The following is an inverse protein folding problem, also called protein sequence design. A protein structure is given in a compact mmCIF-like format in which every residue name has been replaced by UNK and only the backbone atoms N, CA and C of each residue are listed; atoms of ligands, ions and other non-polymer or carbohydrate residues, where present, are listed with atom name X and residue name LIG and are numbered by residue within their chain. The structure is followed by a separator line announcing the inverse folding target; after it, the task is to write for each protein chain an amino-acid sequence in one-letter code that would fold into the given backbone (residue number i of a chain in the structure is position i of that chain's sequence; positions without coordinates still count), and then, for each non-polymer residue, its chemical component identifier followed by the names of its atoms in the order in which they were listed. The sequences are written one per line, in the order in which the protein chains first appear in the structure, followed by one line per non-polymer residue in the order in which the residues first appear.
data_IF_776828619511
#
_entry.id   IF_776828619511
#
_cell.length_a   1.000
_cell.length_b   1.000
_cell.length_c   1.000
_cell.angle_alpha   90.00
_cell.angle_beta   90.00
_cell.angle_gamma   90.00
#
_symmetry.space_group_name_H-M   'P 1'
#
loop_
_entity.id
_entity.type
_entity.pdbx_description
1 polymer ?
#
# COMPACT_ATOMS: atom_id res chain seq x y z
N UNK A 1 1.76 -82.69 1.02
CA UNK A 1 2.29 -81.36 1.02
C UNK A 1 1.60 -80.34 0.56
N UNK A 2 0.49 -79.53 0.89
CA UNK A 2 -0.29 -78.72 0.47
C UNK A 2 0.42 -77.31 0.55
N UNK A 3 0.77 -76.62 -0.09
CA UNK A 3 1.09 -75.72 -1.64
C UNK A 3 0.94 -74.03 -0.13
N UNK A 4 2.36 -73.89 0.76
CA UNK A 4 1.60 -72.83 1.67
C UNK A 4 2.39 -71.91 0.85
N UNK A 5 3.23 -71.87 -0.30
CA UNK A 5 3.45 -70.89 -0.95
C UNK A 5 2.51 -69.45 -1.89
N UNK A 6 1.15 -69.96 -2.12
CA UNK A 6 -0.27 -69.21 -2.50
C UNK A 6 -0.73 -68.44 -1.36
N UNK A 7 -0.24 -68.35 -0.15
CA UNK A 7 -1.00 -67.27 0.69
C UNK A 7 -0.35 -66.27 1.22
N UNK A 8 1.21 -66.56 0.50
CA UNK A 8 2.24 -65.12 0.89
C UNK A 8 2.01 -64.55 0.03
N UNK A 9 1.89 -64.55 -1.48
CA UNK A 9 1.63 -63.95 -2.70
C UNK A 9 0.35 -62.91 -2.14
N UNK A 10 -0.52 -62.98 -1.96
CA UNK A 10 -1.73 -62.56 -1.43
C UNK A 10 -1.76 -61.71 -0.63
N UNK A 11 -1.28 -62.28 0.45
CA UNK A 11 -1.20 -61.25 1.78
C UNK A 11 -0.12 -60.09 1.55
N UNK A 12 0.61 -60.27 0.32
CA UNK A 12 1.30 -58.77 -0.45
C UNK A 12 1.23 -58.02 -0.91
N UNK A 13 0.14 -58.75 -1.57
CA UNK A 13 -0.75 -57.96 -2.52
C UNK A 13 -1.65 -57.04 -2.04
N UNK A 14 -2.50 -57.63 -1.02
CA UNK A 14 -3.42 -56.70 -0.20
C UNK A 14 -2.65 -55.87 0.69
N UNK A 15 -1.66 -55.83 1.17
CA UNK A 15 -1.21 -55.03 1.77
C UNK A 15 -0.54 -54.08 1.52
N UNK A 16 0.22 -54.14 0.09
CA UNK A 16 0.40 -53.18 -0.93
C UNK A 16 -0.66 -52.79 -1.34
N UNK A 17 -1.95 -52.86 -1.43
CA UNK A 17 -3.41 -52.41 -2.17
C UNK A 17 -3.59 -51.52 -0.22
N UNK A 18 -3.51 -51.69 0.40
CA UNK A 18 -3.80 -50.89 1.72
C UNK A 18 -2.74 -49.61 1.95
N UNK A 19 -1.57 -49.92 1.59
CA UNK A 19 -0.61 -48.75 1.71
C UNK A 19 -1.41 -47.52 0.51
N UNK A 20 -1.28 -48.03 -0.79
CA UNK A 20 -1.49 -47.70 -2.03
C UNK A 20 -3.02 -46.58 -1.42
N UNK A 21 -3.77 -47.28 -0.75
CA UNK A 21 -5.38 -46.73 -0.45
C UNK A 21 -4.60 -45.74 0.33
N UNK A 22 -4.36 -46.05 1.53
CA UNK A 22 -4.15 -45.39 2.43
C UNK A 22 -2.92 -44.18 1.73
N UNK A 23 -2.02 -44.11 1.42
CA UNK A 23 -1.42 -43.11 0.25
C UNK A 23 -2.15 -42.23 -0.47
N UNK A 24 -3.35 -43.08 -0.88
CA UNK A 24 -4.29 -42.06 -2.18
C UNK A 24 -5.37 -41.05 -0.89
N UNK A 25 -5.41 -41.95 0.03
CA UNK A 25 -6.54 -41.25 1.39
C UNK A 25 -5.92 -40.09 1.65
N UNK A 26 -4.32 -40.31 2.08
CA UNK A 26 -3.40 -38.92 2.31
C UNK A 26 -3.19 -37.92 1.73
N UNK A 27 -3.02 -38.47 0.52
CA UNK A 27 -2.85 -37.35 -0.45
C UNK A 27 -4.05 -36.88 -0.85
N UNK A 28 -5.49 -37.13 -1.21
CA UNK A 28 -6.49 -36.62 -1.21
C UNK A 28 -7.22 -36.08 -0.46
N UNK A 29 -6.65 -36.02 1.59
CA UNK A 29 -7.41 -35.22 2.50
C UNK A 29 -5.97 -34.35 2.47
N UNK A 30 -4.76 -34.48 2.02
CA UNK A 30 -3.79 -33.22 1.96
C UNK A 30 -4.66 -32.13 0.93
N UNK A 31 -4.71 -32.63 -0.05
CA UNK A 31 -5.20 -31.66 -1.41
C UNK A 31 -6.36 -31.27 -0.69
N UNK A 32 -7.39 -31.60 0.02
CA UNK A 32 -8.38 -30.31 0.60
C UNK A 32 -7.99 -29.50 1.17
N UNK A 33 -7.28 -30.14 2.27
CA UNK A 33 -6.64 -28.79 3.11
C UNK A 33 -5.76 -27.90 2.14
N UNK A 34 -5.13 -28.48 1.56
CA UNK A 34 -4.62 -26.86 0.65
C UNK A 34 -5.51 -26.38 -0.29
N UNK A 35 -6.50 -26.92 -0.51
CA UNK A 35 -7.15 -25.85 -1.52
C UNK A 35 -8.12 -24.96 -0.40
N UNK A 36 -8.58 -25.89 0.89
CA UNK A 36 -9.37 -24.91 1.78
C UNK A 36 -8.85 -23.77 2.33
N UNK A 37 -7.24 -24.17 2.34
CA UNK A 37 -6.55 -22.83 3.18
C UNK A 37 -6.41 -21.73 1.62
N UNK A 38 -6.07 -22.28 0.51
CA UNK A 38 -5.91 -21.58 -0.76
C UNK A 38 -7.55 -20.66 -0.57
N UNK A 39 -8.55 -21.41 -0.88
CA UNK A 39 -9.92 -20.17 -0.70
C UNK A 39 -9.72 -19.45 1.03
N UNK A 40 -9.62 -19.77 1.84
CA UNK A 40 -9.74 -19.07 3.18
C UNK A 40 -8.52 -17.53 2.75
N UNK A 41 -7.57 -17.95 2.47
CA UNK A 41 -6.59 -17.14 1.84
C UNK A 41 -7.27 -16.24 0.51
N UNK A 42 -8.03 -16.48 0.24
CA UNK A 42 -8.74 -15.96 -1.18
C UNK A 42 -9.37 -14.85 -1.03
N UNK A 43 -10.60 -15.41 0.39
CA UNK A 43 -12.14 -15.09 1.06
C UNK A 43 -11.40 -13.76 1.52
N UNK A 44 -10.21 -14.31 2.63
CA UNK A 44 -9.91 -13.07 3.27
C UNK A 44 -8.90 -12.39 2.37
N UNK A 45 -8.51 -12.38 1.25
CA UNK A 45 -8.22 -11.23 0.38
C UNK A 45 -9.52 -10.79 -0.13
N UNK A 46 -10.33 -11.14 -0.32
CA UNK A 46 -11.81 -10.54 -1.20
C UNK A 46 -12.64 -9.41 0.07
N UNK A 47 -12.52 -9.96 1.30
CA UNK A 47 -13.27 -9.58 2.25
C UNK A 47 -11.95 -7.94 2.74
N UNK A 48 -10.93 -8.24 2.51
CA UNK A 48 -9.83 -7.14 3.06
C UNK A 48 -10.20 -5.92 1.98
N UNK A 49 -10.04 -6.60 0.51
CA UNK A 49 -10.48 -5.19 -0.43
C UNK A 49 -11.70 -5.13 -0.10
N UNK A 50 -12.66 -5.50 0.08
CA UNK A 50 -14.33 -5.23 0.05
C UNK A 50 -14.02 -3.79 1.26
N UNK A 51 -12.85 -3.77 2.30
CA UNK A 51 -13.10 -3.29 3.03
C UNK A 51 -12.36 -2.05 3.10
N UNK A 52 -10.79 -2.16 2.37
CA UNK A 52 -10.23 -1.24 1.61
C UNK A 52 -11.07 0.09 0.42
N UNK A 53 -11.74 -0.03 0.20
CA UNK A 53 -12.94 0.51 -0.84
C UNK A 53 -13.59 1.31 -0.20
N UNK A 54 -13.73 1.81 1.18
CA UNK A 54 -14.33 3.34 2.07
C UNK A 54 -13.12 4.20 1.86
N UNK A 55 -11.72 4.23 1.87
CA UNK A 55 -11.10 5.38 1.77
C UNK A 55 -10.57 5.99 0.49
N UNK A 56 -11.39 6.52 -0.35
CA UNK A 56 -11.09 7.33 -1.27
C UNK A 56 -10.74 8.74 -1.56
N UNK A 57 -9.57 9.10 -1.59
CA UNK A 57 -9.35 10.40 -1.44
C UNK A 57 -10.06 11.39 -3.12
N UNK A 58 -10.96 12.00 -3.10
CA UNK A 58 -11.29 12.10 -4.61
C UNK A 58 -11.13 13.90 -4.93
N UNK A 59 -10.31 13.96 -5.93
CA UNK A 59 -10.00 14.90 -6.70
C UNK A 59 -10.94 15.69 -6.92
N UNK A 60 -11.39 17.40 -6.51
CA UNK A 60 -12.18 17.77 -7.20
C UNK A 60 -11.96 19.08 -7.64
N UNK A 61 -12.57 20.10 -8.83
CA UNK A 61 -11.92 21.31 -8.98
C UNK A 61 -11.52 22.76 -8.45
N UNK A 62 -12.51 22.08 -7.23
CA UNK A 62 -12.23 23.19 -6.27
C UNK A 62 -11.02 23.62 -5.45
N UNK A 63 -10.10 22.54 -5.60
CA UNK A 63 -8.66 21.85 -5.62
C UNK A 63 -7.72 22.83 -6.15
N UNK A 64 -8.20 23.33 -7.59
CA UNK A 64 -7.59 23.53 -8.48
C UNK A 64 -7.12 25.17 -7.96
N UNK A 65 -5.58 25.66 -7.65
CA UNK A 65 -5.22 26.30 -7.23
C UNK A 65 -5.00 27.26 -8.88
N UNK A 66 -5.14 27.30 -10.30
CA UNK A 66 -5.77 27.95 -11.35
C UNK A 66 -3.95 27.56 -12.03
N UNK A 67 -2.63 26.70 -11.45
CA UNK A 67 -1.52 26.44 -12.22
C UNK A 67 -1.87 25.52 -12.77
N UNK A 68 -1.86 24.89 -14.13
CA UNK A 68 -2.30 24.17 -14.74
C UNK A 68 -0.84 22.90 -14.01
N UNK A 69 0.22 23.19 -14.04
CA UNK A 69 1.11 22.36 -14.12
C UNK A 69 1.24 22.00 -12.04
N UNK A 70 0.44 22.25 -11.28
CA UNK A 70 0.42 21.97 -10.26
C UNK A 70 -0.77 21.40 -9.87
N UNK A 71 -1.79 21.59 -10.48
CA UNK A 71 -3.19 20.87 -10.58
C UNK A 71 -2.01 19.67 -11.13
N UNK A 72 -1.59 19.82 -11.92
CA UNK A 72 -1.34 18.05 -12.39
C UNK A 72 -0.58 17.23 -11.37
N UNK A 73 0.09 17.79 -10.64
CA UNK A 73 1.24 17.10 -9.96
C UNK A 73 -0.02 17.27 -8.49
N UNK A 74 -0.72 17.92 -8.13
CA UNK A 74 -1.56 17.58 -6.74
C UNK A 74 -2.48 16.19 -7.59
N UNK A 75 -2.95 16.13 -8.69
CA UNK A 75 -4.08 15.60 -8.89
C UNK A 75 -3.35 13.83 -9.07
N UNK A 76 -1.60 13.68 -8.89
CA UNK A 76 -1.13 12.91 -9.41
C UNK A 76 -0.81 12.22 -7.48
N UNK A 77 -0.04 13.14 -6.96
CA UNK A 77 -0.05 13.24 -5.83
C UNK A 77 -1.62 11.93 -4.92
N UNK A 78 -2.72 12.66 -4.91
CA UNK A 78 -4.38 12.31 -4.76
C UNK A 78 -3.97 10.69 -5.01
N UNK A 79 -3.86 10.45 -6.32
CA UNK A 79 -3.64 9.36 -6.71
C UNK A 79 -2.80 8.10 -6.20
N UNK A 80 -1.38 8.85 -6.04
CA UNK A 80 0.08 7.76 -5.25
C UNK A 80 -1.05 7.75 -4.15
N UNK A 81 -1.01 8.82 -3.19
CA UNK A 81 -1.87 8.95 -1.52
C UNK A 81 -3.31 7.25 -1.84
N UNK A 82 -3.84 7.49 -2.37
CA UNK A 82 -4.80 6.68 -2.85
C UNK A 82 -4.44 4.80 -2.87
N UNK A 83 -3.54 5.33 -3.60
CA UNK A 83 -2.66 3.83 -3.87
C UNK A 83 -2.11 2.86 -2.80
N UNK A 84 -1.66 4.28 -1.74
CA UNK A 84 -1.04 3.58 -0.69
C UNK A 84 -2.15 4.03 0.52
N UNK A 85 -2.96 4.48 0.37
CA UNK A 85 -3.81 3.92 1.41
C UNK A 85 -4.56 2.71 1.14
N UNK A 86 -4.83 2.16 0.17
CA UNK A 86 -5.88 0.77 -0.48
C UNK A 86 -4.61 0.03 0.03
N UNK A 87 -3.23 -0.41 -0.07
CA UNK A 87 -2.31 -0.89 -0.27
C UNK A 87 -2.14 -1.42 1.44
N UNK A 88 -2.44 -0.45 2.50
CA UNK A 88 -2.21 -0.40 3.75
C UNK A 88 -3.25 -1.20 4.14
N UNK A 89 -4.71 -0.71 3.93
CA UNK A 89 -6.04 -1.49 4.37
C UNK A 89 -6.14 -2.45 3.27
N UNK A 90 -5.97 -3.09 2.29
CA UNK A 90 -5.57 -4.21 1.59
C UNK A 90 -4.66 -5.53 2.17
N UNK A 91 -4.20 -4.40 3.22
CA UNK A 91 -2.71 -5.97 4.24
C UNK A 91 -2.01 -6.24 2.71
N UNK A 92 -1.32 -5.28 2.42
CA UNK A 92 -0.50 -5.63 1.50
C UNK A 92 0.88 -5.09 2.23
N UNK A 93 1.84 -6.38 1.93
CA UNK A 93 3.28 -6.37 2.27
C UNK A 93 4.20 -5.00 2.88
N UNK A 94 4.91 -5.49 3.98
CA UNK A 94 5.36 -4.60 4.33
C UNK A 94 5.99 -4.03 3.45
N UNK A 95 7.05 -4.61 2.59
CA UNK A 95 8.15 -3.87 1.59
C UNK A 95 7.08 -3.19 0.54
N UNK A 96 5.93 -3.64 0.36
CA UNK A 96 4.51 -3.00 -0.74
C UNK A 96 4.43 -1.44 -0.27
N UNK A 97 4.26 -1.19 0.72
CA UNK A 97 3.96 0.04 1.48
C UNK A 97 5.24 0.82 1.88
N UNK A 98 6.17 0.26 1.97
CA UNK A 98 7.47 1.20 1.85
C UNK A 98 8.09 1.38 0.83
N UNK A 99 7.74 0.74 -0.48
CA UNK A 99 8.13 1.24 -1.68
C UNK A 99 7.46 2.18 -2.47
N UNK A 100 5.75 1.91 -1.92
CA UNK A 100 4.65 3.27 -2.66
C UNK A 100 4.90 4.32 -1.47
N UNK A 101 4.95 4.59 -0.19
CA UNK A 101 5.90 5.62 0.51
C UNK A 101 6.77 6.45 -0.39
N UNK A 102 7.77 5.55 -0.60
CA UNK A 102 9.33 6.18 -1.06
C UNK A 102 8.57 6.78 -2.40
N UNK A 103 8.20 6.06 -3.20
CA UNK A 103 7.36 6.81 -4.36
C UNK A 103 6.67 7.94 -4.41
N UNK A 104 5.88 7.84 -3.24
CA UNK A 104 4.84 9.28 -2.61
C UNK A 104 6.12 10.64 -1.95
N UNK A 105 6.86 10.11 -1.28
CA UNK A 105 7.39 11.20 -0.87
C UNK A 105 8.47 11.71 -1.87
N UNK A 106 9.33 10.90 -2.91
CA UNK A 106 9.94 11.35 -4.06
C UNK A 106 9.00 12.49 -4.76
N UNK A 107 7.41 11.84 -5.29
CA UNK A 107 6.81 13.06 -5.81
C UNK A 107 6.35 14.30 -4.99
N UNK A 108 6.19 14.38 -3.73
CA UNK A 108 5.58 15.37 -2.73
C UNK A 108 7.10 16.15 -2.89
N UNK A 109 8.52 15.54 -3.10
CA UNK A 109 9.32 16.87 -2.60
C UNK A 109 10.06 17.33 -4.13
N UNK A 110 9.41 16.47 -5.44
CA UNK A 110 9.45 17.11 -6.43
C UNK A 110 8.66 17.90 -7.28
N UNK A 111 7.42 18.00 -6.66
CA UNK A 111 6.36 19.13 -6.24
C UNK A 111 6.66 20.44 -5.36
N UNK A 112 7.27 20.10 -4.09
CA UNK A 112 7.49 21.14 -3.47
C UNK A 112 9.20 22.00 -4.02
N UNK A 113 9.62 21.01 -4.50
CA UNK A 113 10.39 22.17 -5.40
C UNK A 113 10.38 23.09 -6.71
N UNK A 114 8.84 22.63 -7.26
CA UNK A 114 8.35 23.28 -7.92
C UNK A 114 7.77 24.22 -7.62
N UNK A 115 7.09 24.29 -6.47
CA UNK A 115 6.16 25.10 -5.64
C UNK A 115 6.94 26.27 -5.52
N UNK A 116 8.42 25.69 -4.55
CA UNK A 116 9.05 27.17 -4.26
C UNK A 116 9.78 27.64 -5.56
N UNK A 117 10.03 26.96 -6.61
CA UNK A 117 10.78 27.83 -7.41
C UNK A 117 9.32 28.69 -8.11
N UNK A 118 8.81 28.47 -8.63
CA UNK A 118 7.02 29.44 -8.94
C UNK A 118 7.08 30.97 -7.61
N UNK A 119 7.26 30.41 -6.71
CA UNK A 119 7.26 31.37 -5.23
C UNK A 119 8.31 32.42 -5.65
N UNK A 120 9.47 31.61 -6.00
CA UNK A 120 10.61 32.42 -5.85
C UNK A 120 10.74 33.40 -7.07
N UNK A 121 10.31 32.60 -7.92
CA UNK A 121 9.96 33.72 -9.65
C UNK A 121 9.40 34.89 -8.96
N UNK A 122 8.09 34.85 -8.21
CA UNK A 122 7.01 35.82 -8.51
C UNK A 122 7.31 36.84 -7.15
N UNK A 123 8.47 36.25 -6.37
CA UNK A 123 8.76 37.09 -5.21
C UNK A 123 7.81 37.13 -3.99
N UNK A 124 7.12 36.02 -4.11
CA UNK A 124 6.40 35.74 -2.93
C UNK A 124 6.39 35.87 -1.43
N UNK A 125 6.02 36.42 -0.67
CA UNK A 125 6.51 37.33 0.78
C UNK A 125 6.64 36.17 1.63
N UNK A 126 5.51 35.43 1.43
CA UNK A 126 5.16 33.90 2.31
C UNK A 126 6.90 32.71 1.73
N UNK A 127 7.49 32.87 0.93
CA UNK A 127 8.18 32.03 0.05
C UNK A 127 8.94 31.45 1.26
N UNK A 128 9.57 31.89 2.06
CA UNK A 128 10.16 31.57 3.13
C UNK A 128 10.16 30.40 4.37
N UNK A 129 8.75 30.87 4.92
CA UNK A 129 7.38 30.23 5.62
C UNK A 129 7.36 29.29 4.80
N UNK A 130 6.87 29.22 3.49
CA UNK A 130 6.46 28.04 3.24
C UNK A 130 7.42 26.86 2.58
N UNK A 131 8.92 27.01 2.15
CA UNK A 131 9.96 26.15 2.30
C UNK A 131 10.14 25.06 3.77
N UNK A 132 10.21 26.25 4.92
CA UNK A 132 10.32 25.55 6.06
C UNK A 132 9.07 24.61 6.56
N UNK A 133 7.98 25.18 6.01
CA UNK A 133 6.80 23.85 5.78
C UNK A 133 7.05 22.96 4.87
N UNK A 134 7.46 22.95 3.73
CA UNK A 134 7.60 21.53 3.53
C UNK A 134 9.42 21.15 3.94
N UNK A 135 10.04 21.56 4.31
CA UNK A 135 11.73 21.01 5.20
C UNK A 135 11.03 20.00 5.82
N UNK A 136 10.08 21.09 7.21
CA UNK A 136 9.55 20.06 8.17
C UNK A 136 8.59 18.72 7.49
N UNK A 137 8.02 18.58 6.39
CA UNK A 137 7.14 17.36 5.96
C UNK A 137 7.78 16.59 5.93
N UNK A 138 8.99 16.88 5.01
CA UNK A 138 10.16 15.87 4.39
C UNK A 138 10.60 15.42 5.27
N UNK A 139 11.16 16.19 6.37
CA UNK A 139 11.84 15.69 7.69
C UNK A 139 10.97 14.67 8.31
N UNK A 140 9.96 14.82 8.20
CA UNK A 140 8.93 13.99 9.35
C UNK A 140 8.95 12.96 8.39
N UNK A 141 8.15 12.89 7.25
CA UNK A 141 8.36 11.56 6.51
C UNK A 141 9.99 10.51 6.15
N UNK A 142 10.47 11.07 6.16
CA UNK A 142 11.76 10.24 6.73
C UNK A 142 12.00 9.96 7.54
N UNK A 143 11.82 10.62 9.14
CA UNK A 143 11.51 9.63 10.57
C UNK A 143 10.78 8.55 10.64
N UNK A 144 9.32 8.43 9.61
CA UNK A 144 8.33 7.84 9.87
C UNK A 144 8.59 6.60 8.73
N UNK A 145 9.50 6.76 7.67
CA UNK A 145 9.91 5.73 6.93
C UNK A 145 11.06 4.70 7.60
N UNK A 146 11.69 5.24 8.49
CA UNK A 146 12.48 4.76 9.38
C UNK A 146 12.19 4.07 10.37
N UNK A 147 10.84 4.55 11.15
CA UNK A 147 10.21 4.18 11.97
C UNK A 147 9.24 2.58 11.73
N UNK A 148 8.82 2.95 10.69
CA UNK A 148 7.79 1.77 9.88
C UNK A 148 8.87 0.80 9.53
N UNK A 149 9.97 0.79 8.83
CA UNK A 149 11.03 0.14 8.77
C UNK A 149 11.93 -0.80 9.66
N UNK A 150 12.13 -0.48 11.08
CA UNK A 150 12.13 -1.39 12.26
C UNK A 150 10.77 -1.30 13.14
N UNK A 151 9.66 -1.45 12.54
CA UNK A 151 8.23 -1.87 13.22
C UNK A 151 8.10 -1.24 14.53
N UNK A 152 8.47 0.16 14.88
CA UNK A 152 8.07 1.06 15.85
C UNK A 152 7.25 2.08 15.12
N UNK A 153 6.52 1.82 13.98
CA UNK A 153 5.75 2.54 13.46
C UNK A 153 4.52 1.66 13.01
N UNK A 154 2.96 1.91 13.57
CA UNK A 154 1.96 0.92 12.59
C UNK A 154 1.78 1.50 11.10
N UNK A 155 1.40 1.14 10.39
CA UNK A 155 0.67 1.94 8.78
C UNK A 155 -0.74 2.82 9.10
N UNK A 156 -1.67 2.84 10.34
CA UNK A 156 -2.12 3.55 10.40
C UNK A 156 -1.34 5.00 10.34
N UNK A 157 -0.58 5.07 11.28
CA UNK A 157 0.52 6.14 11.38
C UNK A 157 1.27 6.74 10.13
N UNK A 158 1.77 5.81 9.48
CA UNK A 158 1.86 6.47 7.57
C UNK A 158 0.50 6.90 6.96
N UNK A 159 -0.48 6.44 7.05
CA UNK A 159 -2.21 6.75 6.71
C UNK A 159 -2.52 8.10 7.26
N UNK A 160 -2.43 8.35 8.55
CA UNK A 160 -2.60 9.74 8.94
C UNK A 160 -1.73 10.91 8.64
N UNK A 161 0.03 10.54 8.47
CA UNK A 161 0.76 11.88 7.81
C UNK A 161 0.10 12.30 6.45
N UNK A 162 0.13 11.35 5.70
CA UNK A 162 -0.35 11.46 3.94
C UNK A 162 -1.65 11.66 3.95
N UNK A 163 -2.58 10.94 4.21
CA UNK A 163 -3.86 11.79 3.92
C UNK A 163 -4.43 13.23 5.14
N UNK A 164 -3.97 13.43 6.47
CA UNK A 164 -3.93 14.24 7.17
C UNK A 164 -3.11 15.85 7.01
N UNK A 165 -1.62 15.16 6.91
CA UNK A 165 -0.45 16.74 7.23
C UNK A 165 -0.34 17.23 5.57
N UNK A 166 0.07 15.45 4.86
CA UNK A 166 0.41 16.31 3.60
C UNK A 166 -0.91 16.62 2.00
N UNK A 167 -1.53 15.47 2.60
CA UNK A 167 -2.62 16.04 1.09
C UNK A 167 -3.81 16.68 1.84
N UNK A 168 -4.43 16.87 2.93
CA UNK A 168 -5.66 17.46 3.58
C UNK A 168 -4.90 18.76 4.02
N UNK A 169 -4.08 19.09 4.71
CA UNK A 169 -3.72 20.02 5.35
C UNK A 169 -2.59 21.07 4.34
N UNK A 170 -1.52 20.50 3.78
CA UNK A 170 -0.48 21.06 3.25
C UNK A 170 -0.93 21.36 1.99
N UNK A 171 -0.75 20.20 1.01
CA UNK A 171 -1.64 20.42 -0.42
C UNK A 171 -3.36 21.44 -0.73
N UNK A 172 -4.21 20.94 0.36
CA UNK A 172 -5.50 21.21 0.14
C UNK A 172 -5.63 22.68 0.07
N UNK A 173 -4.84 23.11 1.26
CA UNK A 173 -4.67 24.06 2.22
C UNK A 173 -3.51 25.25 2.45
N UNK A 174 -2.57 24.72 2.55
CA UNK A 174 -1.24 25.72 2.28
C UNK A 174 -0.94 26.45 1.34
N UNK A 175 -1.09 25.14 0.30
CA UNK A 175 -0.63 26.21 -0.91
C UNK A 175 -1.89 26.62 -2.01
N UNK A 176 -3.12 26.12 -2.04
CA UNK A 176 -3.50 27.05 -2.23
C UNK A 176 -3.57 28.62 -1.99
N UNK A 177 -3.78 28.97 -0.60
CA UNK A 177 -3.68 30.09 -0.05
C UNK A 177 -1.92 30.80 -0.50
N UNK A 178 -0.89 29.73 -1.03
CA UNK A 178 0.10 30.68 -1.61
C UNK A 178 -0.16 30.99 -3.03
N UNK A 179 -0.49 30.01 -3.69
CA UNK A 179 -0.29 30.14 -5.28
C UNK A 179 -1.73 30.69 -5.83
N UNK A 180 -2.51 31.13 -5.37
CA UNK A 180 -3.46 31.89 -5.50
C UNK A 180 -3.03 33.50 -5.76
N UNK A 181 -2.25 34.08 -5.13
CA UNK A 181 -1.09 34.63 -5.14
C UNK A 181 -0.22 35.28 -6.46
N UNK A 182 0.31 34.30 -6.65
CA UNK A 182 1.49 34.18 -7.65
C UNK A 182 0.74 34.19 -8.79
N UNK A 183 -0.53 33.61 -9.18
CA UNK A 183 -1.60 33.55 -10.78
C UNK A 183 -2.19 35.01 -11.04
N UNK A 184 -2.02 36.03 -10.22
CA UNK A 184 -2.89 37.71 -10.12
C UNK A 184 -1.90 38.22 -10.32
#
# INVERSE_FOLDING_TARGET
MRNLWGAFSSIMLVSAGVIVWNMRRRHRHLARLREEQRLWKAAQKKESILQSQFVQLVWRKEYECGNPAIDAQHRNLFALGNTLLNAIMGGESKLDVELLFDELVEKVAQHFSTEEALMDQAHHPGAAEHRVAHGTLLARSKELAERFHHDQLDAGDLFNFIAGEVLARHILKEDLGALHRVAS
#
